data_IF_825908567069
#
_entry.id   IF_825908567069
#
_cell.length_a   1.000
_cell.length_b   1.000
_cell.length_c   1.000
_cell.angle_alpha   90.00
_cell.angle_beta   90.00
_cell.angle_gamma   90.00
#
_symmetry.space_group_name_H-M   'P 1'
#
loop_
_entity.id
_entity.type
_entity.pdbx_description
1 polymer ?
#
# COMPACT_ATOMS: atom_id res chain seq x y z
N UNK A 1 -12.30 9.01 -12.99
CA UNK A 1 -11.80 10.07 -12.07
C UNK A 1 -13.64 10.16 -11.16
N UNK A 2 -13.36 9.44 -10.39
CA UNK A 2 -14.76 9.37 -9.35
C UNK A 2 -14.36 9.83 -7.93
N UNK A 3 -15.18 10.34 -7.05
CA UNK A 3 -14.49 10.91 -5.69
C UNK A 3 -13.57 9.77 -5.16
N UNK A 4 -14.50 8.23 -5.07
CA UNK A 4 -13.21 7.49 -4.71
C UNK A 4 -11.98 7.04 -5.00
N UNK A 5 -11.80 7.32 -6.52
CA UNK A 5 -9.97 7.01 -6.92
C UNK A 5 -9.21 8.44 -5.93
N UNK A 6 -9.57 9.53 -5.83
CA UNK A 6 -9.04 10.63 -4.89
C UNK A 6 -8.91 10.11 -3.88
N UNK A 7 -9.52 9.69 -3.01
CA UNK A 7 -9.69 9.09 -1.66
C UNK A 7 -8.49 8.05 -1.49
N UNK A 8 -8.80 6.97 -2.27
CA UNK A 8 -7.94 5.70 -2.65
C UNK A 8 -6.43 5.92 -2.59
N UNK A 9 -6.19 7.37 -3.49
CA UNK A 9 -4.69 7.60 -3.93
C UNK A 9 -4.58 8.06 -2.86
N UNK A 10 -5.13 9.16 -2.41
CA UNK A 10 -4.45 10.14 -0.69
C UNK A 10 -4.24 9.09 0.26
N UNK A 11 -5.27 7.75 0.48
CA UNK A 11 -5.01 6.88 1.62
C UNK A 11 -4.07 6.58 1.57
N UNK A 12 -3.85 5.63 -0.23
CA UNK A 12 -2.34 4.92 -0.29
C UNK A 12 -1.05 5.82 -0.03
N UNK A 13 -1.27 6.96 -0.29
CA UNK A 13 -0.08 8.04 -0.04
C UNK A 13 0.19 8.20 1.37
N UNK A 14 -0.71 8.38 1.94
CA UNK A 14 -0.71 8.51 3.53
C UNK A 14 -0.18 7.24 4.38
N UNK A 15 -0.61 6.03 4.00
CA UNK A 15 -0.25 4.63 4.34
C UNK A 15 1.53 4.25 3.87
N UNK A 16 1.81 4.91 3.01
CA UNK A 16 3.03 4.77 2.42
C UNK A 16 3.66 6.01 3.19
N UNK A 17 3.44 7.25 3.44
CA UNK A 17 5.02 7.83 3.92
C UNK A 17 4.55 7.55 5.50
N UNK A 18 3.52 7.19 5.97
CA UNK A 18 3.65 6.56 7.60
C UNK A 18 4.47 5.56 7.73
N UNK A 19 4.50 4.65 6.67
CA UNK A 19 5.38 3.20 6.77
C UNK A 19 4.70 2.20 7.14
N UNK A 20 3.33 1.88 6.99
CA UNK A 20 2.09 1.21 7.46
C UNK A 20 2.97 -0.39 6.06
N UNK A 21 2.91 0.08 5.08
CA UNK A 21 3.95 -1.27 4.24
C UNK A 21 4.85 -1.75 4.49
N UNK A 22 6.05 -1.42 5.49
CA UNK A 22 6.78 -1.22 6.34
C UNK A 22 6.98 -2.91 7.12
N UNK A 23 5.76 -2.75 7.92
CA UNK A 23 5.28 -3.86 8.67
C UNK A 23 4.33 -4.87 8.50
N UNK A 24 4.31 -4.93 6.74
CA UNK A 24 3.14 -5.88 5.74
C UNK A 24 4.34 -7.33 6.36
N UNK A 25 3.57 -8.30 6.57
CA UNK A 25 4.36 -9.70 6.37
C UNK A 25 4.64 -10.13 4.44
N UNK A 26 5.74 -10.59 4.70
CA UNK A 26 5.68 -10.91 3.31
C UNK A 26 6.96 -9.42 2.74
N UNK A 27 6.87 -8.45 3.25
CA UNK A 27 8.00 -7.47 2.69
C UNK A 27 9.39 -7.78 2.80
N UNK A 28 9.90 -7.79 1.59
CA UNK A 28 10.83 -8.12 0.93
C UNK A 28 11.42 -9.85 0.92
N UNK A 29 10.36 -10.02 1.57
CA UNK A 29 10.32 -11.94 1.06
C UNK A 29 9.95 -11.92 -0.55
N UNK A 30 10.98 -13.01 -1.22
CA UNK A 30 10.58 -13.87 -3.08
C UNK A 30 9.19 -13.75 -2.94
N UNK A 31 8.20 -13.17 -3.95
CA UNK A 31 7.31 -13.60 -4.08
C UNK A 31 6.98 -14.79 -5.04
N UNK A 32 6.76 -15.72 -3.88
CA UNK A 32 6.44 -17.27 -3.84
C UNK A 32 5.38 -17.45 -5.11
N UNK A 33 5.38 -17.73 -6.46
CA UNK A 33 4.08 -17.61 -7.05
C UNK A 33 4.22 -19.59 -6.94
N UNK A 34 3.59 -19.98 -5.99
CA UNK A 34 3.06 -20.97 -6.12
C UNK A 34 1.99 -22.08 -6.80
#
# INVERSE_FOLDING_TARGET
MWLLDQWAERHIIEAQRKGEFDNLPGRGEPLISG
#
